data_IF_907967788976
#
_entry.id   IF_907967788976
#
_cell.length_a   1.000
_cell.length_b   1.000
_cell.length_c   1.000
_cell.angle_alpha   90.00
_cell.angle_beta   90.00
_cell.angle_gamma   90.00
#
_symmetry.space_group_name_H-M   'P 1'
#
loop_
_entity.id
_entity.type
_entity.pdbx_description
1 polymer ?
#
# COMPACT_ATOMS: atom_id res chain seq x y z
N UNK A 1 55.57 -15.93 16.94
CA UNK A 1 54.26 -16.22 16.59
C UNK A 1 53.41 -15.40 17.05
N UNK A 2 52.90 -14.40 15.99
CA UNK A 2 51.59 -14.23 16.26
C UNK A 2 50.54 -14.57 16.13
N UNK A 3 49.88 -15.05 17.05
CA UNK A 3 48.37 -16.07 16.29
C UNK A 3 47.50 -14.87 16.19
N UNK A 4 47.22 -14.57 14.65
CA UNK A 4 46.02 -13.88 14.07
C UNK A 4 44.61 -14.86 14.57
N UNK A 5 44.40 -14.43 15.46
CA UNK A 5 42.96 -14.77 15.90
C UNK A 5 41.84 -14.30 14.77
N UNK A 6 41.22 -15.08 13.89
CA UNK A 6 40.36 -15.18 12.82
C UNK A 6 38.87 -14.54 13.71
N UNK A 7 38.29 -13.34 13.31
CA UNK A 7 37.06 -12.73 14.14
C UNK A 7 36.37 -13.91 14.15
N UNK A 8 35.62 -14.24 15.38
CA UNK A 8 34.44 -15.15 15.04
C UNK A 8 33.44 -14.45 14.53
N UNK A 9 32.72 -15.31 13.63
CA UNK A 9 31.50 -14.64 12.36
C UNK A 9 30.21 -14.21 13.62
N UNK A 10 30.34 -12.46 13.26
CA UNK A 10 29.47 -12.34 14.21
C UNK A 10 27.93 -13.26 14.01
N UNK A 11 27.62 -13.66 15.20
CA UNK A 11 26.55 -14.09 15.09
C UNK A 11 24.79 -13.78 14.25
N UNK A 12 24.77 -14.36 12.86
CA UNK A 12 23.45 -14.00 12.08
C UNK A 12 22.01 -14.03 12.87
N UNK A 13 21.44 -12.67 13.17
CA UNK A 13 19.97 -12.80 13.67
C UNK A 13 19.51 -13.56 12.84
N UNK A 14 18.31 -14.82 13.45
CA UNK A 14 16.92 -15.15 13.11
C UNK A 14 16.50 -14.07 12.34
N UNK A 15 16.24 -14.31 11.07
CA UNK A 15 14.66 -13.52 10.17
C UNK A 15 13.65 -13.22 10.70
N UNK A 16 13.74 -14.22 11.49
CA UNK A 16 12.32 -14.43 11.91
C UNK A 16 12.07 -13.27 13.69
N UNK A 17 12.83 -12.71 13.32
CA UNK A 17 13.19 -11.50 14.70
C UNK A 17 13.00 -10.47 14.16
N UNK A 18 13.26 -9.98 12.52
CA UNK A 18 13.21 -8.69 12.23
C UNK A 18 12.15 -9.13 11.03
N UNK A 19 12.69 -10.09 10.06
CA UNK A 19 11.27 -9.59 8.84
C UNK A 19 10.00 -8.98 9.48
N UNK A 20 9.09 -9.87 10.17
CA UNK A 20 7.95 -9.33 9.90
C UNK A 20 7.84 -7.86 10.72
N UNK A 21 8.54 -7.46 11.82
CA UNK A 21 8.64 -6.19 12.45
C UNK A 21 9.06 -5.27 11.39
N UNK A 22 10.00 -5.51 10.68
CA UNK A 22 10.82 -4.68 9.31
C UNK A 22 9.41 -4.35 8.70
N UNK A 23 8.52 -5.71 7.86
CA UNK A 23 7.51 -5.30 7.29
C UNK A 23 6.13 -4.57 8.09
N UNK A 24 5.71 -5.03 9.21
CA UNK A 24 4.93 -4.26 10.06
C UNK A 24 5.20 -2.57 9.78
N UNK A 25 6.21 -2.29 10.46
CA UNK A 25 6.87 -1.19 9.86
C UNK A 25 6.64 -0.42 9.03
N UNK A 26 7.06 -1.06 8.09
CA UNK A 26 6.86 -0.94 5.95
C UNK A 26 5.33 -0.48 5.76
N UNK A 27 4.20 -1.18 5.99
CA UNK A 27 2.75 -1.28 6.16
C UNK A 27 2.54 0.51 7.14
N UNK A 28 2.50 0.26 8.26
CA UNK A 28 2.02 1.14 8.84
C UNK A 28 1.87 2.54 8.59
N UNK A 29 2.83 3.30 8.12
CA UNK A 29 3.00 4.82 7.81
C UNK A 29 2.06 4.98 6.55
N UNK A 30 2.31 4.02 5.79
CA UNK A 30 1.33 3.98 4.66
C UNK A 30 -0.06 4.01 4.68
N UNK A 31 -0.87 3.20 5.59
CA UNK A 31 -1.86 2.82 6.07
C UNK A 31 -2.93 3.50 6.86
N UNK A 32 -1.53 4.60 7.27
CA UNK A 32 -2.28 6.04 8.27
C UNK A 32 -2.27 6.91 7.64
N UNK A 33 -1.52 6.94 6.19
CA UNK A 33 -1.75 8.40 5.53
C UNK A 33 -2.65 8.46 4.35
N UNK A 34 -3.29 7.09 4.01
CA UNK A 34 -4.20 6.38 3.07
C UNK A 34 -5.77 6.58 4.06
N UNK A 35 -5.79 5.92 5.17
CA UNK A 35 -6.75 5.91 6.03
C UNK A 35 -7.44 6.61 7.14
N UNK A 36 -6.21 6.54 7.92
CA UNK A 36 -6.24 7.39 9.67
C UNK A 36 -6.13 8.57 8.97
N UNK A 37 -5.38 9.32 8.60
CA UNK A 37 -5.55 10.77 8.17
C UNK A 37 -6.64 11.22 7.65
N UNK A 38 -7.64 10.27 6.54
CA UNK A 38 -8.54 10.96 6.20
C UNK A 38 -9.43 10.77 7.14
N UNK A 39 -9.97 9.86 8.55
CA UNK A 39 -10.71 9.90 9.19
C UNK A 39 -10.86 11.08 10.12
N UNK A 40 -9.54 11.33 10.28
CA UNK A 40 -9.15 12.24 11.71
C UNK A 40 -9.38 13.84 11.09
N UNK A 41 -9.43 13.62 10.11
CA UNK A 41 -9.45 15.36 9.25
C UNK A 41 -11.12 15.06 8.94
N UNK A 42 -11.62 14.37 8.56
CA UNK A 42 -12.92 13.95 8.46
C UNK A 42 -13.80 14.71 9.67
N UNK A 43 -13.17 13.92 11.07
CA UNK A 43 -13.85 14.35 12.12
C UNK A 43 -13.13 15.61 12.84
N UNK A 44 -12.20 16.24 12.65
CA UNK A 44 -11.74 17.62 12.74
C UNK A 44 -12.73 18.68 11.88
N UNK A 45 -13.56 17.88 11.01
CA UNK A 45 -14.38 19.48 10.59
C UNK A 45 -13.81 19.72 8.81
N UNK A 46 -12.35 19.08 8.17
CA UNK A 46 -11.99 19.49 7.21
C UNK A 46 -12.56 19.00 6.01
N UNK A 47 -13.19 19.83 4.95
CA UNK A 47 -13.74 19.47 3.91
C UNK A 47 -13.12 18.15 2.99
N UNK A 48 -14.00 17.61 2.42
CA UNK A 48 -13.88 15.94 1.37
C UNK A 48 -12.21 16.39 0.25
N UNK A 49 -13.17 17.50 -0.31
CA UNK A 49 -11.95 18.38 -1.43
C UNK A 49 -10.73 18.46 -0.97
N UNK A 50 -10.40 19.61 0.55
CA UNK A 50 -9.14 19.31 0.75
C UNK A 50 -8.79 18.30 1.36
N UNK A 51 -9.19 17.30 1.88
CA UNK A 51 -8.81 16.15 2.71
C UNK A 51 -8.06 14.76 1.60
N UNK A 52 -9.21 14.48 0.32
CA UNK A 52 -8.97 14.44 -0.74
C UNK A 52 -7.62 14.74 -1.75
N UNK A 53 -7.43 15.39 -1.99
CA UNK A 53 -6.67 16.46 -2.68
C UNK A 53 -5.10 16.07 -1.94
N UNK A 54 -5.27 16.65 -0.78
CA UNK A 54 -3.98 16.59 0.06
C UNK A 54 -3.41 14.93 0.27
N UNK A 55 -4.28 14.05 1.09
CA UNK A 55 -4.06 12.58 1.52
C UNK A 55 -3.27 12.09 0.10
N UNK A 56 -4.10 12.62 -1.05
CA UNK A 56 -3.42 11.76 -2.05
C UNK A 56 -2.01 12.24 -2.51
N UNK A 57 -1.92 13.31 -2.54
CA UNK A 57 -0.17 14.54 -3.12
C UNK A 57 0.61 13.62 -2.01
N UNK A 58 0.37 13.70 -0.84
CA UNK A 58 1.11 13.07 0.55
C UNK A 58 1.98 11.88 -0.67
N UNK A 59 0.89 10.79 -0.90
CA UNK A 59 1.34 9.74 -1.65
C UNK A 59 2.53 9.89 -2.94
N UNK A 60 2.58 10.78 -3.54
CA UNK A 60 3.64 11.15 -4.28
C UNK A 60 5.24 10.50 -4.35
N UNK A 61 5.77 10.69 -2.93
CA UNK A 61 7.22 9.65 -2.70
C UNK A 61 7.46 8.23 -2.70
N UNK A 62 6.08 7.83 -2.56
CA UNK A 62 5.65 6.26 -2.91
C UNK A 62 6.15 5.93 -4.44
N UNK A 63 5.45 6.90 -5.51
CA UNK A 63 5.53 6.86 -6.99
C UNK A 63 7.24 7.21 -7.04
N UNK A 64 7.96 8.48 -6.63
CA UNK A 64 9.00 8.64 -7.22
C UNK A 64 10.35 8.12 -5.99
N UNK A 65 10.27 7.41 -5.29
CA UNK A 65 11.02 6.41 -4.77
C UNK A 65 12.11 5.66 -5.86
N UNK A 66 11.71 5.61 -7.09
CA UNK A 66 13.28 5.29 -7.76
C UNK A 66 13.86 6.25 -8.22
N UNK A 67 13.79 7.49 -7.57
CA UNK A 67 14.22 8.60 -8.12
C UNK A 67 15.73 8.68 -7.03
N UNK A 68 15.77 8.46 -5.96
CA UNK A 68 16.64 8.15 -4.82
C UNK A 68 17.16 7.24 -4.42
N UNK A 69 16.08 5.82 -4.69
CA UNK A 69 17.22 4.39 -4.35
C UNK A 69 18.46 4.83 -4.64
N UNK A 70 18.95 4.84 -5.80
CA UNK A 70 20.27 4.49 -6.01
C UNK A 70 21.19 5.14 -4.77
N UNK A 71 20.63 6.40 -3.93
CA UNK A 71 21.43 7.40 -3.76
C UNK A 71 21.83 6.76 -2.02
N UNK A 72 20.50 6.05 -1.84
CA UNK A 72 20.70 5.02 -0.44
C UNK A 72 21.75 3.94 -0.27
N UNK A 73 21.64 2.98 -1.97
CA UNK A 73 22.86 2.07 -1.60
C UNK A 73 24.24 2.89 -1.89
N UNK A 74 24.63 4.10 -2.38
CA UNK A 74 25.99 4.69 -2.08
C UNK A 74 26.41 5.26 -1.00
N UNK A 75 25.53 5.59 0.15
CA UNK A 75 25.81 6.37 1.57
C UNK A 75 25.28 5.26 2.62
N UNK A 76 26.01 4.83 3.49
CA UNK A 76 25.46 4.46 4.68
C UNK A 76 24.67 3.01 4.42
N UNK A 77 24.42 1.91 5.59
CA UNK A 77 24.08 0.59 5.46
C UNK A 77 22.96 1.00 4.96
N UNK A 78 21.56 -0.06 4.73
CA UNK A 78 20.25 -0.42 4.24
C UNK A 78 19.61 -0.15 6.11
N UNK A 79 20.38 -1.13 7.01
CA UNK A 79 19.73 -1.00 8.31
C UNK A 79 19.69 0.54 8.44
N UNK A 80 20.94 1.74 8.96
CA UNK A 80 20.67 2.87 8.85
C UNK A 80 19.45 3.59 8.56
N UNK A 81 19.21 3.76 7.37
CA UNK A 81 18.03 4.16 6.54
C UNK A 81 16.47 3.73 7.25
N UNK A 82 16.37 2.30 7.24
CA UNK A 82 15.14 1.87 8.30
C UNK A 82 15.18 2.16 9.84
N UNK A 83 15.99 2.23 10.23
CA UNK A 83 16.38 2.96 11.66
C UNK A 83 15.47 4.38 11.61
N UNK A 84 16.47 5.26 10.84
CA UNK A 84 16.27 6.47 10.74
C UNK A 84 15.09 6.92 10.52
N UNK A 85 14.54 6.37 9.61
CA UNK A 85 13.19 6.56 9.09
C UNK A 85 12.01 6.26 9.87
N UNK A 86 12.32 4.78 10.63
CA UNK A 86 11.11 4.64 11.53
C UNK A 86 11.47 5.45 12.59
N UNK A 87 12.72 6.31 12.90
CA UNK A 87 12.35 7.15 14.12
C UNK A 87 11.81 8.66 13.58
N UNK A 88 12.54 8.71 12.63
CA UNK A 88 11.89 10.23 12.32
C UNK A 88 10.40 9.84 12.21
N UNK A 89 9.91 8.97 11.49
CA UNK A 89 8.48 8.67 11.57
C UNK A 89 7.70 8.94 13.22
N UNK A 90 8.35 8.24 13.77
CA UNK A 90 7.58 7.89 15.21
C UNK A 90 7.91 9.52 15.91
N UNK A 91 9.45 10.39 15.82
CA UNK A 91 9.12 11.52 16.07
C UNK A 91 7.66 12.60 15.95
N UNK A 92 7.63 12.08 13.82
CA UNK A 92 7.01 12.95 13.65
C UNK A 92 5.85 13.13 13.28
N UNK A 93 4.68 11.65 13.84
CA UNK A 93 3.84 11.47 14.75
C UNK A 93 3.39 12.14 15.84
N UNK A 94 4.51 11.91 16.71
CA UNK A 94 4.27 12.59 17.94
C UNK A 94 3.94 14.57 17.74
N UNK A 95 5.24 15.05 16.94
CA UNK A 95 4.75 16.58 16.22
C UNK A 95 3.13 16.60 15.63
N UNK A 96 2.89 15.85 15.39
CA UNK A 96 1.27 15.85 14.49
C UNK A 96 0.32 15.63 15.75
N UNK A 97 0.48 14.87 16.55
CA UNK A 97 -0.14 14.68 18.27
C UNK A 97 -0.42 16.44 18.52
N UNK A 98 0.56 16.48 18.96
CA UNK A 98 0.47 17.82 19.48
C UNK A 98 0.01 19.42 18.61
N UNK A 99 0.44 19.57 17.46
CA UNK A 99 -0.07 20.12 16.26
C UNK A 99 -1.24 20.40 15.53
N UNK A 100 -2.50 19.27 16.34
CA UNK A 100 -3.47 18.87 16.66
C UNK A 100 -4.43 20.28 16.86
N UNK A 101 -3.51 20.73 18.00
CA UNK A 101 -4.01 21.65 19.03
C UNK A 101 -4.03 23.58 18.69
N UNK A 102 -3.13 23.20 17.12
CA UNK A 102 -2.96 24.71 17.08
C UNK A 102 -3.86 25.29 15.74
N UNK A 103 -4.01 26.59 15.79
CA UNK A 103 -5.21 27.36 14.84
C UNK A 103 -4.97 26.61 13.20
N UNK A 104 -3.92 26.59 12.85
CA UNK A 104 -3.09 26.19 11.18
C UNK A 104 -3.04 24.72 11.29
N UNK A 105 -3.81 23.86 12.14
CA UNK A 105 -3.28 22.37 12.37
C UNK A 105 -3.17 21.82 10.90
N UNK A 106 -4.14 22.17 9.98
CA UNK A 106 -4.29 21.04 8.79
C UNK A 106 -2.87 21.39 8.09
N UNK A 107 -2.19 22.61 7.64
CA UNK A 107 -1.11 23.08 6.95
C UNK A 107 -0.31 22.65 7.35
N UNK A 108 -0.09 21.85 8.85
CA UNK A 108 1.16 21.48 9.95
C UNK A 108 0.99 20.39 9.56
N UNK A 109 0.07 19.36 9.91
CA UNK A 109 0.12 18.65 10.06
C UNK A 109 0.18 17.44 8.58
N UNK A 110 -0.19 18.36 7.72
CA UNK A 110 0.31 17.95 6.24
C UNK A 110 1.63 17.85 5.98
N UNK A 111 1.97 18.82 6.12
CA UNK A 111 3.58 19.19 6.15
C UNK A 111 4.26 17.94 6.68
N UNK A 112 4.11 17.41 7.82
CA UNK A 112 4.54 16.83 9.04
C UNK A 112 4.46 15.32 8.29
N UNK A 113 2.93 14.79 7.69
CA UNK A 113 2.81 14.02 7.15
C UNK A 113 3.32 13.57 5.60
N UNK A 114 4.17 14.74 4.95
CA UNK A 114 5.12 14.59 3.54
C UNK A 114 6.24 13.89 4.17
N UNK A 115 6.45 14.45 5.68
CA UNK A 115 7.72 14.01 5.66
C UNK A 115 7.73 12.30 6.28
N UNK A 116 6.64 11.81 7.05
CA UNK A 116 6.27 10.29 7.15
C UNK A 116 6.36 10.24 5.87
N UNK A 117 5.52 9.75 4.81
CA UNK A 117 5.54 9.79 3.53
C UNK A 117 6.86 9.31 3.07
N UNK A 118 7.88 10.65 2.69
CA UNK A 118 9.05 10.40 2.52
C UNK A 118 9.68 9.24 3.53
N UNK A 119 9.67 9.09 4.29
CA UNK A 119 10.07 8.76 5.31
C UNK A 119 9.84 7.03 5.14
N UNK A 120 8.14 6.95 4.98
CA UNK A 120 7.69 5.77 4.96
C UNK A 120 8.51 5.12 3.42
N UNK A 121 8.63 6.11 2.13
CA UNK A 121 8.98 5.38 0.71
C UNK A 121 10.66 5.08 1.04
N UNK A 122 11.15 6.15 1.90
CA UNK A 122 12.53 5.20 1.81
C UNK A 122 12.85 3.80 2.31
N UNK A 123 12.09 3.98 3.57
CA UNK A 123 12.06 2.45 4.55
C UNK A 123 11.61 1.46 3.38
N UNK A 124 10.62 1.43 2.89
CA UNK A 124 10.49 0.85 1.74
C UNK A 124 11.61 -0.11 0.81
N UNK A 125 12.36 0.86 0.65
CA UNK A 125 13.78 0.85 -0.19
C UNK A 125 14.91 -0.08 0.46
N UNK A 126 15.23 0.69 1.65
CA UNK A 126 15.69 0.30 2.47
C UNK A 126 15.88 -1.15 2.80
N UNK A 127 14.37 -1.21 3.40
CA UNK A 127 14.02 -2.93 3.83
C UNK A 127 13.79 -3.70 2.87
N UNK A 128 13.55 -3.71 1.84
CA UNK A 128 13.55 -4.84 0.69
C UNK A 128 14.94 -4.88 0.49
N UNK A 129 15.92 -3.92 0.70
CA UNK A 129 17.66 -3.88 0.14
C UNK A 129 18.11 -4.86 1.46
N UNK A 130 17.90 -4.76 2.95
CA UNK A 130 18.13 -5.51 3.48
C UNK A 130 17.32 -7.04 3.64
N UNK A 131 16.33 -7.22 3.03
CA UNK A 131 15.51 -8.84 3.31
C UNK A 131 17.04 -9.39 2.03
N UNK A 132 16.96 -8.79 0.61
CA UNK A 132 17.69 -9.02 -0.75
C UNK A 132 18.94 -9.40 -0.45
N UNK A 133 19.40 -8.55 0.53
CA UNK A 133 21.34 -8.62 0.91
C UNK A 133 21.37 -9.73 1.83
N UNK A 134 20.57 -10.41 2.88
CA UNK A 134 20.50 -11.12 3.81
C UNK A 134 20.09 -12.75 3.74
N UNK A 135 19.27 -12.17 2.92
CA UNK A 135 18.84 -13.88 3.15
C UNK A 135 18.89 -14.77 1.44
N UNK A 136 19.30 -15.23 1.97
CA UNK A 136 19.18 -16.27 0.48
C UNK A 136 18.23 -16.99 -0.21
N UNK A 137 18.50 -17.15 -1.43
CA UNK A 137 16.97 -17.60 -2.33
C UNK A 137 16.11 -18.51 -1.29
N UNK A 138 16.50 -19.33 -0.93
CA UNK A 138 15.72 -20.39 -0.01
C UNK A 138 14.81 -19.79 1.23
N UNK A 139 15.57 -18.76 1.86
CA UNK A 139 15.52 -18.20 2.90
C UNK A 139 14.30 -17.35 2.28
N UNK A 140 14.45 -16.12 1.65
CA UNK A 140 13.60 -15.60 0.70
C UNK A 140 11.96 -15.65 0.63
N UNK A 141 12.34 -17.30 -0.51
CA UNK A 141 10.75 -17.96 -0.29
C UNK A 141 10.70 -17.92 1.11
N UNK A 142 11.20 -18.44 2.05
CA UNK A 142 10.79 -19.06 3.07
C UNK A 142 10.05 -18.37 3.63
N UNK A 143 10.73 -16.71 3.79
CA UNK A 143 9.80 -15.59 4.51
C UNK A 143 9.22 -14.58 3.79
N UNK A 144 8.68 -14.71 2.44
CA UNK A 144 8.02 -14.04 1.57
C UNK A 144 6.50 -13.83 1.87
N UNK A 145 6.08 -14.91 2.47
CA UNK A 145 4.97 -15.26 3.39
C UNK A 145 5.01 -14.16 4.58
N UNK A 146 5.87 -14.61 5.32
CA UNK A 146 5.75 -13.50 6.47
C UNK A 146 5.88 -12.13 6.23
N UNK A 147 6.71 -11.40 5.03
CA UNK A 147 6.65 -10.12 5.06
C UNK A 147 5.29 -9.67 4.05
N UNK A 148 4.92 -10.64 3.06
CA UNK A 148 3.01 -9.74 2.92
C UNK A 148 2.66 -9.85 4.42
N UNK A 149 2.45 -11.31 4.90
CA UNK A 149 1.25 -11.17 6.06
C UNK A 149 1.60 -9.89 7.47
N UNK A 150 2.83 -9.60 7.35
CA UNK A 150 2.98 -9.00 8.62
C UNK A 150 2.60 -7.31 7.86
N UNK A 151 2.80 -7.12 6.46
CA UNK A 151 1.89 -5.46 6.12
C UNK A 151 0.58 -5.58 5.79
N UNK A 152 0.17 -6.80 5.78
CA UNK A 152 -1.74 -6.97 6.32
C UNK A 152 -1.87 -6.57 7.86
N UNK A 153 -1.03 -7.22 8.23
CA UNK A 153 -1.13 -7.22 10.07
C UNK A 153 -1.48 -5.34 10.14
N UNK A 154 0.02 -5.27 9.39
CA UNK A 154 -0.38 -3.37 10.04
C UNK A 154 -1.41 -2.79 9.40
N UNK A 155 -1.59 -3.28 8.82
CA UNK A 155 -2.80 -2.84 7.52
C UNK A 155 -4.94 -2.90 8.03
N UNK A 156 -4.27 -4.12 8.65
CA UNK A 156 -5.77 -4.66 9.54
C UNK A 156 -5.76 -3.31 11.31
N UNK A 157 -4.33 -3.41 11.77
CA UNK A 157 -4.29 -2.59 12.90
C UNK A 157 -4.54 -1.10 12.42
N UNK A 158 -3.49 -0.54 11.60
CA UNK A 158 -3.94 0.85 11.35
C UNK A 158 -5.26 1.05 11.04
N UNK A 159 -6.08 0.46 9.56
CA UNK A 159 -7.60 0.71 9.28
C UNK A 159 -8.40 0.24 10.27
N UNK A 160 -8.38 -0.99 11.11
CA UNK A 160 -9.43 -1.47 12.02
C UNK A 160 -8.82 -1.11 13.14
N UNK A 161 -7.65 -1.26 14.18
CA UNK A 161 -8.17 -1.75 15.86
C UNK A 161 -7.66 -0.06 16.08
N UNK A 162 -7.12 0.60 15.27
CA UNK A 162 -6.73 2.57 15.59
C UNK A 162 -7.96 3.36 15.17
N UNK A 163 -8.59 2.40 14.22
CA UNK A 163 -9.75 3.22 14.29
C UNK A 163 -10.95 3.39 15.30
N UNK A 164 -11.19 2.35 15.06
CA UNK A 164 -11.70 1.68 16.48
C UNK A 164 -11.65 2.07 17.57
N UNK A 165 -10.20 2.17 18.08
CA UNK A 165 -9.95 3.29 19.58
C UNK A 165 -10.15 4.77 19.44
N UNK A 166 -9.65 5.17 18.75
CA UNK A 166 -10.47 6.53 18.39
C UNK A 166 -12.01 6.78 18.50
N UNK A 167 -13.11 5.97 18.01
CA UNK A 167 -13.97 6.25 18.09
C UNK A 167 -13.86 5.47 19.73
N UNK A 168 -13.85 4.47 20.17
CA UNK A 168 -14.00 4.16 21.60
C UNK A 168 -13.12 5.59 22.48
N UNK A 169 -12.41 6.12 22.37
CA UNK A 169 -11.77 7.57 22.89
C UNK A 169 -12.36 8.36 22.99
N UNK A 170 -13.11 8.49 21.82
CA UNK A 170 -13.94 9.82 21.73
C UNK A 170 -15.26 9.75 22.59
N UNK A 171 -15.47 8.39 22.76
CA UNK A 171 -17.49 8.30 23.37
C UNK A 171 -17.50 7.95 24.91
N UNK A 172 -15.81 7.69 25.20
CA UNK A 172 -15.36 7.76 27.24
C UNK A 172 -14.61 8.60 27.10
N UNK A 173 -14.51 9.93 26.53
CA UNK A 173 -14.04 11.27 26.62
C UNK A 173 -14.93 11.90 27.75
N UNK A 174 -14.67 12.12 29.00
CA UNK A 174 -15.53 12.77 30.13
C UNK A 174 -15.23 14.33 30.01
N UNK A 175 -14.40 15.10 29.23
CA UNK A 175 -14.46 16.11 29.00
C UNK A 175 -15.30 17.14 28.08
N UNK A 176 -15.37 18.39 27.80
CA UNK A 176 -15.69 18.79 26.33
C UNK A 176 -16.29 18.49 25.47
N UNK A 177 -17.77 18.01 24.93
CA UNK A 177 -17.93 17.54 23.87
C UNK A 177 -16.77 17.95 22.42
N UNK A 178 -16.78 19.04 22.31
CA UNK A 178 -15.97 19.64 21.50
C UNK A 178 -14.49 19.23 21.44
N UNK A 179 -14.03 18.89 22.30
CA UNK A 179 -12.95 18.14 22.05
C UNK A 179 -12.79 16.77 22.35
N UNK A 180 -13.40 15.87 22.23
CA UNK A 180 -13.68 14.76 22.06
C UNK A 180 -12.66 14.42 21.23
N UNK A 181 -13.21 14.69 19.59
CA UNK A 181 -12.57 13.99 18.29
C UNK A 181 -10.78 14.63 18.62
N UNK A 182 -10.64 15.72 19.22
CA UNK A 182 -9.83 16.10 19.07
C UNK A 182 -8.71 15.34 20.38
N UNK A 183 -9.05 14.94 21.21
CA UNK A 183 -8.31 14.24 22.08
C UNK A 183 -8.24 13.16 21.57
N UNK A 184 -9.07 12.10 20.98
CA UNK A 184 -9.52 10.89 20.43
C UNK A 184 -8.16 10.12 19.10
N UNK A 185 -8.25 11.68 18.56
CA UNK A 185 -6.90 11.46 17.39
C UNK A 185 -5.62 11.55 17.82
N UNK A 186 -5.26 12.64 18.94
CA UNK A 186 -4.40 13.01 19.60
C UNK A 186 -3.50 11.95 20.43
N UNK A 187 -4.43 11.05 21.00
CA UNK A 187 -3.62 9.62 21.34
C UNK A 187 -3.63 8.92 20.45
N UNK A 188 -4.35 8.69 19.47
CA UNK A 188 -4.07 7.34 18.18
C UNK A 188 -2.27 8.35 17.51
N UNK A 189 -2.21 9.38 17.45
CA UNK A 189 -0.87 9.83 16.47
C UNK A 189 -0.08 9.82 17.68
N UNK A 190 -0.26 9.66 19.27
CA UNK A 190 0.73 9.53 19.85
C UNK A 190 1.38 7.42 20.01
N UNK A 191 0.47 7.06 20.29
CA UNK A 191 0.55 5.25 19.80
C UNK A 191 1.09 5.29 18.73
N UNK A 192 0.79 5.87 17.44
CA UNK A 192 1.39 5.90 16.31
C UNK A 192 3.27 5.86 16.25
N UNK A 193 3.39 6.69 16.69
CA UNK A 193 4.55 7.72 16.87
C UNK A 193 5.20 6.52 18.08
N UNK A 194 4.83 6.21 19.57
CA UNK A 194 5.49 5.52 20.06
C UNK A 194 5.47 4.28 19.74
N UNK A 195 5.11 3.69 18.90
CA UNK A 195 5.53 1.97 18.35
C UNK A 195 6.21 2.41 17.17
N UNK A 196 6.13 3.58 16.21
CA UNK A 196 7.06 3.65 15.70
C UNK A 196 9.11 3.76 15.80
N UNK A 197 8.91 4.79 17.11
CA UNK A 197 9.88 5.11 17.62
C UNK A 197 10.37 3.55 18.35
N UNK A 198 9.54 2.70 19.06
CA UNK A 198 9.95 1.46 19.43
C UNK A 198 10.43 0.42 18.57
N UNK A 199 9.51 0.55 17.10
CA UNK A 199 10.16 -0.09 16.20
C UNK A 199 11.83 -0.04 15.52
N UNK A 200 12.18 1.43 15.52
CA UNK A 200 13.30 1.94 15.40
C UNK A 200 14.65 1.52 16.27
N UNK A 201 14.11 1.08 17.72
CA UNK A 201 14.78 1.18 18.70
C UNK A 201 15.06 -0.60 18.41
N UNK A 202 13.90 -0.81 18.73
CA UNK A 202 14.55 -2.35 18.42
C UNK A 202 14.83 -2.95 17.32
N UNK A 203 14.87 -2.10 16.14
CA UNK A 203 15.92 -2.79 15.03
C UNK A 203 17.34 -2.11 15.05
N UNK A 204 17.43 -1.32 15.73
CA UNK A 204 18.87 -1.00 16.28
C UNK A 204 19.50 -2.04 16.21
N UNK A 205 18.91 -3.38 17.15
CA UNK A 205 20.01 -4.91 17.80
C UNK A 205 19.21 -5.64 16.93
N UNK A 206 18.09 -5.53 16.36
CA UNK A 206 17.51 -6.91 15.69
C UNK A 206 17.75 -6.85 14.20
N UNK A 207 17.80 -6.11 13.49
CA UNK A 207 18.35 -5.87 12.24
C UNK A 207 19.43 -5.83 11.75
N UNK A 208 19.83 -6.96 10.92
CA UNK A 208 21.27 -6.92 10.54
C UNK A 208 21.58 -5.84 9.40
N UNK A 209 22.50 -5.37 9.33
CA UNK A 209 23.65 -4.21 8.70
C UNK A 209 23.05 -4.24 7.24
N UNK A 210 22.66 -5.69 6.27
CA UNK A 210 23.02 -5.48 5.03
C UNK A 210 24.49 -5.46 4.88
N UNK A 211 24.84 -5.28 3.05
CA UNK A 211 25.94 -5.32 2.72
C UNK A 211 26.42 -3.99 3.10
N UNK A 212 27.54 -3.90 3.38
CA UNK A 212 28.20 -2.32 2.86
C UNK A 212 28.04 -2.17 1.39
N UNK A 213 27.93 -0.75 1.70
CA UNK A 213 28.08 -0.87 -0.07
C UNK A 213 29.50 -0.66 -0.79
N UNK A 214 29.03 -1.94 -1.62
CA UNK A 214 30.92 -2.18 -2.65
C UNK A 214 31.11 -0.34 -3.37
N UNK A 215 32.74 -0.47 -2.85
CA UNK A 215 33.53 0.19 -3.33
C UNK A 215 32.84 1.54 -4.49
N UNK A 216 32.43 2.42 -4.11
CA UNK A 216 32.23 3.86 -5.02
C UNK A 216 32.04 3.70 -6.71
N UNK A 217 31.06 2.86 -6.87
CA UNK A 217 30.62 3.48 -8.04
C UNK A 217 30.75 5.24 -8.03
N UNK A 218 31.28 5.66 -9.02
CA UNK A 218 31.06 7.06 -8.88
C UNK A 218 29.32 7.27 -9.72
N UNK A 219 29.01 8.51 -8.53
CA UNK A 219 27.37 8.95 -8.40
C UNK A 219 27.34 8.92 -10.24
N UNK A 220 28.14 9.70 -10.83
CA UNK A 220 28.14 10.09 -12.51
C UNK A 220 27.61 8.19 -13.14
N UNK A 221 28.36 7.05 -12.42
CA UNK A 221 27.67 5.79 -12.83
C UNK A 221 26.52 5.38 -13.10
N UNK A 222 26.12 5.50 -11.29
CA UNK A 222 25.21 4.91 -11.23
C UNK A 222 24.07 5.77 -11.89
N UNK A 223 24.19 7.30 -11.97
CA UNK A 223 23.54 7.61 -12.66
C UNK A 223 23.09 7.65 -14.46
N UNK A 224 24.38 7.31 -14.89
CA UNK A 224 24.12 6.53 -16.14
C UNK A 224 23.39 5.08 -16.79
N UNK A 225 23.86 4.42 -15.58
CA UNK A 225 23.01 3.43 -15.22
C UNK A 225 21.43 3.40 -15.31
N UNK A 226 21.42 4.49 -14.43
CA UNK A 226 19.63 4.57 -13.95
C UNK A 226 19.02 5.31 -15.18
N UNK A 227 19.67 5.98 -15.82
CA UNK A 227 19.49 6.43 -17.40
C UNK A 227 19.07 5.76 -18.13
N UNK A 228 19.77 4.77 -18.25
CA UNK A 228 19.90 3.75 -19.41
C UNK A 228 18.91 2.65 -19.26
N UNK A 229 18.51 2.12 -17.86
CA UNK A 229 17.43 1.20 -16.99
C UNK A 229 15.80 2.13 -18.05
N UNK A 230 15.96 3.71 -17.29
CA UNK A 230 15.10 4.50 -17.50
C UNK A 230 14.41 4.66 -19.00
N UNK A 231 15.47 4.58 -19.94
CA UNK A 231 15.30 4.91 -21.15
C UNK A 231 14.85 3.25 -21.46
N UNK A 232 15.79 2.19 -21.42
CA UNK A 232 15.01 0.57 -21.94
C UNK A 232 13.63 0.44 -21.28
N UNK A 233 13.06 1.05 -20.01
CA UNK A 233 11.43 0.74 -20.14
C UNK A 233 10.87 1.55 -20.82
N UNK A 234 11.21 2.93 -21.68
CA UNK A 234 10.21 3.61 -22.23
C UNK A 234 10.52 3.21 -23.57
N UNK A 235 11.30 1.94 -24.30
CA UNK A 235 11.94 2.17 -25.57
C UNK A 235 10.94 0.55 -25.72
N UNK A 236 10.32 -0.14 -24.59
CA UNK A 236 9.78 -1.47 -24.73
C UNK A 236 8.99 -1.44 -25.66
N UNK A 237 8.08 -2.20 -26.80
CA UNK A 237 7.14 -2.61 -27.36
C UNK A 237 6.00 -2.39 -26.54
N UNK A 238 4.78 -1.76 -27.03
CA UNK A 238 3.76 -1.18 -26.40
C UNK A 238 3.60 -0.54 -25.08
N UNK A 239 4.80 0.06 -24.99
CA UNK A 239 4.77 0.55 -23.56
C UNK A 239 3.99 1.95 -23.31
N UNK A 240 3.41 2.52 -24.14
CA UNK A 240 2.48 3.88 -24.08
C UNK A 240 0.95 3.11 -23.69
N UNK A 241 0.87 2.01 -24.30
CA UNK A 241 -0.50 1.40 -24.16
C UNK A 241 -0.66 0.51 -22.54
N UNK A 242 0.63 0.12 -22.57
CA UNK A 242 0.68 -0.80 -20.82
C UNK A 242 0.81 0.49 -19.74
N UNK A 243 1.55 1.12 -20.33
CA UNK A 243 1.68 2.91 -18.77
C UNK A 243 -0.32 3.57 -19.02
N UNK A 244 -1.13 3.40 -20.32
CA UNK A 244 -2.20 4.02 -20.02
C UNK A 244 -3.24 2.75 -19.56
N UNK A 245 -2.88 1.47 -19.86
CA UNK A 245 -3.47 0.69 -19.01
C UNK A 245 -3.23 0.51 -17.73
N UNK A 246 -1.98 0.69 -17.32
CA UNK A 246 -2.11 0.07 -15.55
C UNK A 246 -2.32 1.90 -15.25
N UNK A 247 -2.60 2.77 -15.58
CA UNK A 247 -3.51 3.94 -15.15
C UNK A 247 -4.64 3.81 -14.68
N UNK A 248 -5.80 3.52 -16.41
CA UNK A 248 -6.90 3.28 -16.17
C UNK A 248 -7.15 1.88 -15.51
N UNK A 249 -6.66 1.01 -14.99
CA UNK A 249 -7.19 -0.46 -14.51
C UNK A 249 -7.66 0.31 -13.18
N UNK A 250 -7.10 1.14 -12.68
CA UNK A 250 -7.48 1.55 -11.40
C UNK A 250 -8.17 2.87 -11.31
N UNK A 251 -8.25 3.83 -12.30
CA UNK A 251 -8.58 4.98 -12.35
C UNK A 251 -9.75 5.21 -11.41
N UNK A 252 -10.70 4.27 -11.48
CA UNK A 252 -11.97 4.32 -10.72
C UNK A 252 -11.77 4.04 -9.35
N UNK A 253 -11.18 3.20 -8.85
CA UNK A 253 -10.10 3.21 -7.81
C UNK A 253 -9.87 4.00 -6.59
N UNK A 254 -9.27 4.75 -7.69
CA UNK A 254 -8.67 6.06 -6.73
C UNK A 254 -9.59 7.15 -6.61
N UNK A 255 -10.71 7.15 -7.43
CA UNK A 255 -11.36 8.27 -6.73
C UNK A 255 -12.39 7.59 -5.77
N UNK A 256 -12.90 6.13 -5.21
CA UNK A 256 -13.08 5.41 -4.51
C UNK A 256 -12.80 5.34 -3.57
N UNK A 257 -10.97 5.11 -3.28
CA UNK A 257 -10.31 5.03 -1.96
C UNK A 257 -10.57 6.14 -1.07
N UNK A 258 -10.91 7.26 -1.54
CA UNK A 258 -10.69 8.60 -0.86
C UNK A 258 -11.91 9.10 -0.59
N UNK A 259 -13.11 8.63 -1.15
CA UNK A 259 -14.43 9.23 -0.55
C UNK A 259 -15.32 8.34 -0.10
N UNK A 260 -14.96 6.63 -0.05
CA UNK A 260 -15.79 5.82 0.64
C UNK A 260 -15.52 6.10 1.79
N UNK A 261 -14.14 6.05 2.73
CA UNK A 261 -14.43 6.86 4.40
C UNK A 261 -14.96 7.55 4.70
N UNK A 262 -15.11 8.81 3.58
CA UNK A 262 -15.82 9.91 4.14
C UNK A 262 -17.21 9.59 4.17
N UNK A 263 -17.96 8.94 3.09
CA UNK A 263 -19.25 8.84 2.39
C UNK A 263 -20.00 8.19 3.81
N UNK A 264 -18.94 7.26 4.50
CA UNK A 264 -19.24 5.63 4.96
C UNK A 264 -19.93 6.63 6.47
N UNK A 265 -18.51 7.94 7.16
CA UNK A 265 -18.58 8.82 8.29
C UNK A 265 -19.37 10.02 8.10
N UNK A 266 -19.72 10.47 6.66
CA UNK A 266 -20.92 11.68 6.21
C UNK A 266 -21.96 11.37 7.11
N UNK A 267 -23.16 12.23 7.91
CA UNK A 267 -24.08 12.48 8.36
C UNK A 267 -25.41 11.61 6.97
N UNK A 268 -26.34 11.46 7.16
CA UNK A 268 -27.69 10.80 6.23
C UNK A 268 -28.22 12.10 5.84
N UNK A 269 -28.43 13.15 6.31
CA UNK A 269 -28.72 14.89 5.85
C UNK A 269 -27.74 15.08 4.90
N UNK A 270 -26.54 14.43 4.71
CA UNK A 270 -25.55 15.02 3.06
C UNK A 270 -25.89 14.00 2.74
N UNK A 271 -26.66 13.17 2.41
CA UNK A 271 -26.52 11.91 1.93
C UNK A 271 -24.89 10.48 1.91
N UNK A 272 -24.46 10.48 3.01
CA UNK A 272 -23.50 9.94 3.21
C UNK A 272 -24.50 8.67 4.34
N UNK A 273 -23.77 7.68 5.44
CA UNK A 273 -24.09 6.73 5.28
C UNK A 273 -24.22 6.68 7.32
N UNK A 274 -24.00 7.62 7.92
CA UNK A 274 -23.53 8.09 9.53
C UNK A 274 -22.79 6.58 9.98
N UNK A 275 -21.85 5.98 9.71
CA UNK A 275 -21.28 5.33 10.51
C UNK A 275 -20.43 6.15 11.79
N UNK A 276 -20.48 5.21 12.52
CA UNK A 276 -18.96 5.67 13.24
C UNK A 276 -18.00 5.21 13.25
N UNK A 277 -16.51 5.85 13.97
CA UNK A 277 -15.52 5.22 13.66
C UNK A 277 -15.06 3.64 14.16
N UNK A 278 -16.05 2.96 15.13
CA UNK A 278 -16.04 1.77 15.59
C UNK A 278 -16.30 1.12 14.57
N UNK A 279 -17.82 1.29 13.62
CA UNK A 279 -18.50 0.47 12.82
C UNK A 279 -17.07 0.34 11.60
N UNK A 280 -16.98 1.89 11.16
CA UNK A 280 -16.04 1.69 10.10
C UNK A 280 -14.44 1.14 10.36
N UNK A 281 -14.26 1.14 11.80
CA UNK A 281 -13.19 0.09 12.23
C UNK A 281 -13.08 -1.43 11.64
N UNK A 282 -14.58 -1.54 12.20
CA UNK A 282 -14.42 -3.48 11.95
C UNK A 282 -14.76 -3.49 10.23
N UNK A 283 -15.90 -2.51 9.80
CA UNK A 283 -16.26 -3.46 8.79
C UNK A 283 -15.19 -3.21 7.71
N UNK A 284 -15.20 -2.01 7.59
CA UNK A 284 -13.92 -1.63 6.68
C UNK A 284 -12.56 -1.84 6.88
N UNK A 285 -12.26 -1.48 7.95
CA UNK A 285 -10.78 -1.76 8.26
C UNK A 285 -10.56 -3.19 8.04
N UNK A 286 -11.56 -3.98 9.69
CA UNK A 286 -11.01 -6.00 10.11
C UNK A 286 -11.59 -6.48 8.62
N UNK A 287 -12.95 -6.91 8.29
CA UNK A 287 -13.48 -7.27 7.20
C UNK A 287 -12.86 -7.41 6.40
N UNK A 288 -13.26 -5.64 5.71
CA UNK A 288 -12.43 -5.30 4.40
C UNK A 288 -11.26 -5.81 4.01
N UNK A 289 -9.93 -5.48 5.27
CA UNK A 289 -9.05 -6.19 4.81
C UNK A 289 -8.71 -7.74 5.00
N UNK A 290 -9.29 -8.43 5.60
CA UNK A 290 -9.55 -9.96 5.96
C UNK A 290 -10.02 -10.66 4.10
N UNK A 291 -11.21 -9.73 3.80
CA UNK A 291 -12.00 -10.09 2.47
C UNK A 291 -10.78 -9.52 1.24
N UNK A 292 -9.90 -8.62 1.31
CA UNK A 292 -8.98 -8.48 0.50
C UNK A 292 -8.33 -9.82 0.11
N UNK A 293 -7.27 -9.78 1.38
CA UNK A 293 -6.34 -11.07 1.71
C UNK A 293 -6.97 -12.53 1.12
N UNK A 294 -8.29 -12.79 1.36
CA UNK A 294 -9.14 -13.90 0.56
C UNK A 294 -8.77 -14.30 -0.74
N UNK A 295 -9.79 -12.69 -1.75
CA UNK A 295 -9.59 -12.27 -3.02
C UNK A 295 -8.37 -12.47 -3.66
N UNK A 296 -7.35 -11.56 -2.67
CA UNK A 296 -6.22 -11.63 -3.85
C UNK A 296 -5.30 -13.57 -3.58
N UNK A 297 -5.80 -14.51 -2.40
CA UNK A 297 -4.99 -15.51 -2.52
C UNK A 297 -6.02 -15.96 -3.68
N UNK A 298 -7.47 -16.56 -3.84
CA UNK A 298 -8.38 -17.00 -4.82
C UNK A 298 -7.75 -16.55 -5.97
N UNK A 299 -7.45 -15.36 -6.51
CA UNK A 299 -7.57 -14.58 -7.48
C UNK A 299 -6.09 -14.96 -8.52
N UNK A 300 -5.19 -15.35 -7.40
CA UNK A 300 -3.61 -15.96 -7.27
C UNK A 300 -4.16 -17.27 -7.77
N UNK A 301 -4.99 -18.39 -7.41
CA UNK A 301 -4.84 -19.63 -7.47
C UNK A 301 -6.32 -19.85 -9.09
N UNK A 302 -6.90 -18.48 -8.87
CA UNK A 302 -7.71 -18.47 -10.70
C UNK A 302 -6.74 -18.47 -11.76
N UNK A 303 -6.07 -17.19 -11.69
CA UNK A 303 -4.35 -17.01 -12.58
C UNK A 303 -4.01 -18.55 -13.38
N UNK A 304 -3.28 -19.16 -11.68
CA UNK A 304 -2.47 -20.16 -11.88
C UNK A 304 -2.85 -20.93 -12.17
N UNK A 305 -4.31 -21.34 -12.29
CA UNK A 305 -5.10 -22.93 -13.01
C UNK A 305 -5.83 -22.57 -14.41
N UNK A 306 -5.57 -20.95 -14.95
CA UNK A 306 -6.13 -20.65 -16.20
C UNK A 306 -5.28 -19.95 -17.04
N UNK A 307 -3.94 -19.33 -16.45
CA UNK A 307 -3.29 -18.72 -17.23
C UNK A 307 -4.01 -16.87 -17.10
N UNK A 308 -2.90 -16.18 -17.04
CA UNK A 308 -3.22 -15.12 -17.17
C UNK A 308 -3.95 -13.97 -18.20
N UNK A 309 -3.34 -14.41 -19.36
CA UNK A 309 -4.09 -13.96 -20.49
C UNK A 309 -5.53 -14.45 -20.65
N UNK A 310 -5.90 -15.28 -20.30
CA UNK A 310 -7.74 -15.65 -20.42
C UNK A 310 -8.43 -15.46 -19.44
N UNK A 311 -7.41 -14.94 -17.73
CA UNK A 311 -8.26 -14.76 -16.59
C UNK A 311 -8.24 -12.95 -16.86
N UNK A 312 -7.46 -12.07 -17.45
CA UNK A 312 -7.09 -10.66 -16.73
C UNK A 312 -8.38 -9.66 -16.84
N UNK A 313 -9.20 -10.11 -18.14
CA UNK A 313 -10.38 -9.81 -18.46
C UNK A 313 -11.60 -9.36 -17.06
N UNK A 314 -11.43 -11.06 -16.81
CA UNK A 314 -12.61 -11.27 -15.95
C UNK A 314 -11.95 -10.71 -14.58
N UNK A 315 -10.86 -10.65 -14.32
CA UNK A 315 -10.10 -10.17 -13.03
C UNK A 315 -9.93 -8.56 -12.94
N UNK A 316 -10.18 -8.36 -14.07
CA UNK A 316 -10.49 -6.30 -14.38
C UNK A 316 -12.23 -5.89 -13.73
N UNK A 317 -13.30 -7.14 -14.12
CA UNK A 317 -14.56 -7.34 -14.21
C UNK A 317 -14.77 -7.12 -12.59
N UNK A 318 -14.16 -8.22 -11.79
CA UNK A 318 -14.07 -8.45 -11.01
C UNK A 318 -13.70 -7.53 -9.67
N UNK A 319 -12.93 -7.02 -10.32
CA UNK A 319 -12.14 -5.63 -9.42
C UNK A 319 -12.81 -4.67 -9.64
N UNK A 320 -13.56 -4.27 -10.24
CA UNK A 320 -14.35 -2.73 -10.89
C UNK A 320 -15.76 -2.78 -11.07
N UNK A 321 -16.24 -4.36 -10.87
CA UNK A 321 -18.20 -4.06 -10.88
C UNK A 321 -18.34 -3.81 -9.51
N UNK A 322 -17.47 -4.72 -8.01
CA UNK A 322 -18.08 -4.32 -6.63
C UNK A 322 -17.77 -3.24 -6.53
N UNK A 323 -17.54 -1.85 -7.05
CA UNK A 323 -18.10 -0.47 -6.80
C UNK A 323 -19.58 0.12 -6.67
N UNK A 324 -20.27 -0.91 -8.04
CA UNK A 324 -21.65 -0.98 -7.67
C UNK A 324 -22.79 -1.01 -6.35
N UNK A 325 -21.59 -1.66 -5.56
CA UNK A 325 -22.01 -1.84 -4.28
C UNK A 325 -22.38 -0.36 -3.76
N UNK A 326 -21.20 0.29 -3.71
CA UNK A 326 -21.29 1.99 -2.73
C UNK A 326 -22.12 2.62 -3.35
N UNK A 327 -22.28 2.52 -4.96
CA UNK A 327 -23.57 3.19 -5.82
C UNK A 327 -24.93 2.82 -5.25
N UNK A 328 -25.41 1.54 -4.77
CA UNK A 328 -26.37 0.77 -4.53
C UNK A 328 -26.63 1.16 -2.66
N UNK A 329 -25.65 1.71 -2.12
CA UNK A 329 -25.46 2.13 -0.87
C UNK A 329 -26.08 3.47 -1.09
N UNK A 330 -25.33 4.43 -1.71
CA UNK A 330 -25.43 5.84 -2.02
C UNK A 330 -26.94 6.01 -2.22
N UNK A 331 -27.58 5.21 -3.04
CA UNK A 331 -29.33 4.90 -3.64
C UNK A 331 -29.84 4.82 -2.75
N UNK A 332 -30.13 3.59 -1.92
CA UNK A 332 -30.98 3.08 -1.04
C UNK A 332 -30.62 3.23 0.46
N UNK A 333 -29.38 4.22 0.89
CA UNK A 333 -29.10 4.58 2.08
C UNK A 333 -29.48 3.84 3.37
N UNK A 334 -29.34 2.29 3.23
CA UNK A 334 -29.73 1.09 4.36
C UNK A 334 -29.32 1.49 5.54
N UNK A 335 -30.29 1.26 6.51
CA UNK A 335 -29.91 1.37 8.11
C UNK A 335 -29.07 0.60 8.60
N UNK A 336 -29.09 -0.84 7.98
CA UNK A 336 -28.80 -2.02 8.57
C UNK A 336 -26.89 -2.16 9.00
N UNK A 337 -26.23 -1.78 9.55
CA UNK A 337 -24.98 -2.00 9.53
C UNK A 337 -24.26 -3.03 8.96
N UNK A 338 -24.88 -4.67 8.84
CA UNK A 338 -24.67 -5.79 8.54
C UNK A 338 -24.75 -5.54 7.16
N UNK A 339 -25.69 -4.93 6.47
CA UNK A 339 -25.57 -4.75 5.24
C UNK A 339 -25.00 -4.07 5.01
N UNK A 340 -24.41 -2.93 5.11
CA UNK A 340 -23.30 -1.74 4.58
C UNK A 340 -22.37 -2.48 4.98
N UNK A 341 -22.17 -3.40 5.80
CA UNK A 341 -20.43 -4.09 6.07
C UNK A 341 -20.72 -5.45 5.04
N UNK A 342 -21.37 -5.94 4.43
CA UNK A 342 -21.50 -6.93 3.22
C UNK A 342 -21.54 -6.40 1.99
N UNK A 343 -21.70 -5.18 1.95
CA UNK A 343 -21.41 -4.90 0.96
C UNK A 343 -19.67 -4.36 0.47
N UNK A 344 -19.00 -3.56 1.48
CA UNK A 344 -17.80 -3.56 1.91
C UNK A 344 -16.82 -4.36 1.66
N UNK A 345 -17.45 -5.30 2.87
CA UNK A 345 -16.77 -6.95 2.01
C UNK A 345 -16.63 -7.47 0.78
N UNK A 346 -17.60 -7.24 -0.07
CA UNK A 346 -17.77 -7.71 -1.31
C UNK A 346 -16.81 -6.97 -2.29
N UNK A 347 -16.69 -5.65 -1.77
CA UNK A 347 -15.98 -4.37 -2.90
C UNK A 347 -14.27 -5.34 -2.50
N UNK A 348 -14.22 -5.32 -1.40
CA UNK A 348 -12.55 -5.49 -1.05
C UNK A 348 -12.48 -6.74 -1.20
N UNK A 349 -12.99 -7.97 -1.48
CA UNK A 349 -13.04 -9.19 -2.14
C UNK A 349 -12.40 -8.80 -3.34
N UNK A 350 -13.22 -8.30 -3.95
CA UNK A 350 -13.59 -8.04 -5.74
C UNK A 350 -11.89 -7.19 -5.87
N UNK A 351 -11.47 -6.08 -5.13
CA UNK A 351 -10.55 -5.44 -5.11
C UNK A 351 -9.13 -6.19 -4.71
N UNK A 352 -9.46 -7.53 -3.83
CA UNK A 352 -8.30 -8.70 -3.63
C UNK A 352 -7.63 -9.25 -5.22
N UNK A 353 -8.72 -9.68 -5.60
CA UNK A 353 -9.52 -10.81 -6.51
C UNK A 353 -8.87 -10.32 -7.80
N UNK A 354 -9.00 -9.17 -8.35
CA UNK A 354 -8.55 -8.35 -9.51
C UNK A 354 -7.03 -7.77 -9.27
N UNK A 355 -6.78 -6.72 -8.76
CA UNK A 355 -5.22 -6.34 -8.24
C UNK A 355 -4.21 -7.38 -8.46
N UNK A 356 -4.31 -9.02 -8.01
CA UNK A 356 -3.10 -9.77 -8.58
C UNK A 356 -3.21 -9.50 -10.22
N UNK A 357 -3.83 -9.51 -10.63
CA UNK A 357 -4.17 -9.51 -12.41
C UNK A 357 -3.25 -8.10 -12.65
N UNK A 358 -3.48 -7.59 -12.38
CA UNK A 358 -2.32 -6.40 -12.41
C UNK A 358 -1.31 -6.15 -12.42
N UNK A 359 -0.68 -6.59 -11.11
CA UNK A 359 0.25 -7.08 -10.17
C UNK A 359 1.29 -7.81 -11.41
N UNK A 360 0.85 -9.05 -11.41
CA UNK A 360 1.52 -10.10 -12.24
C UNK A 360 1.35 -9.86 -13.99
N UNK A 361 0.40 -8.64 -14.36
CA UNK A 361 0.57 -8.41 -15.58
C UNK A 361 1.59 -7.63 -16.23
N UNK A 362 2.15 -6.58 -14.74
CA UNK A 362 3.10 -5.87 -14.85
C UNK A 362 4.73 -6.78 -14.58
N UNK A 363 4.58 -7.63 -13.63
CA UNK A 363 5.53 -8.33 -13.59
C UNK A 363 5.94 -8.81 -14.99
N UNK A 364 5.24 -9.50 -15.68
CA UNK A 364 5.44 -10.86 -16.45
C UNK A 364 5.01 -9.88 -17.78
N UNK A 365 4.80 -9.07 -18.08
CA UNK A 365 4.38 -8.25 -19.59
C UNK A 365 5.51 -6.82 -19.27
N UNK A 366 5.43 -6.30 -18.09
CA UNK A 366 5.59 -4.90 -18.49
C UNK A 366 7.21 -5.04 -17.97
N UNK A 367 7.27 -5.41 -17.03
CA UNK A 367 8.93 -6.07 -16.14
C UNK A 367 9.73 -6.49 -16.98
N UNK A 368 9.27 -7.64 -18.00
CA UNK A 368 10.12 -8.83 -18.15
C UNK A 368 11.21 -7.97 -19.30
N UNK A 369 12.71 -8.61 -19.13
CA UNK A 369 13.85 -8.21 -19.66
C UNK A 369 15.19 -8.88 -18.38
N UNK A 370 15.84 -7.88 -19.32
CA UNK A 370 17.12 -7.75 -18.08
C UNK A 370 17.06 -7.27 -16.65
N UNK A 371 16.62 -5.88 -16.54
CA UNK A 371 16.05 -4.89 -15.76
C UNK A 371 14.65 -5.11 -15.10
N UNK A 372 14.55 -6.07 -14.84
CA UNK A 372 13.33 -7.16 -14.15
C UNK A 372 12.37 -5.64 -13.04
N UNK A 373 13.18 -6.54 -12.06
CA UNK A 373 12.97 -5.28 -10.54
C UNK A 373 12.80 -3.94 -10.66
N UNK A 374 13.86 -3.43 -11.35
CA UNK A 374 14.04 -1.84 -11.89
C UNK A 374 12.84 -1.54 -12.57
N UNK A 375 12.24 -2.05 -13.79
CA UNK A 375 11.24 -2.02 -14.59
C UNK A 375 9.82 -2.28 -14.17
N UNK A 376 9.71 -3.15 -13.48
CA UNK A 376 8.52 -3.45 -12.03
C UNK A 376 7.87 -2.12 -11.07
N UNK A 377 8.89 -1.60 -10.45
CA UNK A 377 9.52 -0.41 -9.99
C UNK A 377 9.06 0.59 -10.39
N UNK A 378 9.09 0.84 -11.46
CA UNK A 378 8.96 2.12 -12.46
C UNK A 378 7.15 1.74 -12.99
N UNK A 379 6.81 0.37 -13.49
CA UNK A 379 5.66 0.09 -13.74
C UNK A 379 4.62 0.37 -11.95
N UNK A 380 5.11 0.13 -10.82
CA UNK A 380 4.70 0.16 -9.63
C UNK A 380 4.28 1.52 -9.66
N UNK A 381 5.57 2.13 -9.74
CA UNK A 381 5.37 3.67 -9.51
C UNK A 381 3.97 4.73 -10.52
N UNK A 382 3.89 4.15 -11.61
CA UNK A 382 3.14 4.39 -12.92
C UNK A 382 1.70 3.88 -12.13
N UNK A 383 1.16 2.69 -11.65
CA UNK A 383 0.29 2.00 -11.31
C UNK A 383 -0.43 3.13 -9.73
N UNK A 384 0.71 3.48 -9.12
CA UNK A 384 0.65 4.86 -7.89
C UNK A 384 -0.09 6.30 -8.56
N UNK A 385 0.58 6.59 -9.81
CA UNK A 385 0.15 7.46 -10.15
C UNK A 385 -1.54 7.44 -10.98
N UNK A 386 -1.94 6.14 -11.13
CA UNK A 386 -3.22 6.09 -11.84
C UNK A 386 -4.16 6.16 -10.63
N UNK A 387 -3.85 6.09 -9.04
CA UNK A 387 -5.16 6.22 -7.74
C UNK A 387 -4.83 7.71 -7.27
N UNK A 388 -3.73 7.91 -7.44
CA UNK A 388 -3.00 9.53 -7.14
C UNK A 388 -3.96 10.66 -7.81
N UNK A 389 -3.95 10.50 -8.97
CA UNK A 389 -4.55 11.57 -9.47
C UNK A 389 -6.16 11.63 -9.46
N UNK A 390 -6.90 10.76 -9.95
CA UNK A 390 -8.16 10.49 -9.82
C UNK A 390 -8.72 10.71 -8.02
N UNK A 391 -7.92 10.33 -7.32
CA UNK A 391 -7.77 10.39 -5.29
C UNK A 391 -7.94 12.27 -5.30
N UNK A 392 -7.28 12.62 -6.08
CA UNK A 392 -6.69 14.43 -5.99
C UNK A 392 -8.10 15.05 -6.27
N UNK A 393 -8.73 14.66 -7.15
CA UNK A 393 -9.97 15.37 -8.17
C UNK A 393 -11.39 14.48 -7.25
N UNK A 394 -11.09 13.38 -6.59
CA UNK A 394 -12.49 12.65 -6.41
C UNK A 394 -13.58 13.87 -4.99
N UNK A 395 -12.39 14.33 -4.38
CA UNK A 395 -13.34 15.44 -3.47
C UNK A 395 -14.30 16.56 -4.12
N UNK A 396 -13.68 17.11 -5.01
CA UNK A 396 -14.05 18.23 -5.75
C UNK A 396 -15.11 17.20 -6.85
N UNK A 397 -14.56 16.47 -6.78
CA UNK A 397 -16.16 15.51 -7.75
C UNK A 397 -17.18 15.04 -7.06
N UNK A 398 -17.07 14.71 -5.99
CA UNK A 398 -17.76 14.26 -4.58
C UNK A 398 -18.53 15.66 -4.38
N UNK A 399 -17.97 16.79 -4.11
CA UNK A 399 -18.46 17.68 -3.59
C UNK A 399 -19.91 18.37 -4.35
N UNK A 400 -18.95 18.54 -5.91
CA UNK A 400 -20.46 18.59 -7.55
C UNK A 400 -21.20 18.05 -7.14
N UNK A 401 -20.92 17.02 -7.00
CA UNK A 401 -22.09 15.66 -7.65
C UNK A 401 -22.91 15.16 -6.66
N UNK A 402 -22.36 15.33 -5.36
CA UNK A 402 -22.97 14.74 -4.00
C UNK A 402 -23.15 13.36 -4.19
N UNK A 403 -22.80 12.53 -3.35
CA UNK A 403 -22.24 11.07 -3.08
C UNK A 403 -23.20 9.82 -4.18
N UNK A 404 -24.39 10.07 -4.09
CA UNK A 404 -25.20 9.32 -5.67
C UNK A 404 -24.63 9.56 -6.72
N UNK A 405 -24.46 10.69 -7.43
CA UNK A 405 -23.96 10.83 -8.66
C UNK A 405 -22.54 10.55 -9.01
N UNK A 406 -21.58 10.62 -7.30
CA UNK A 406 -20.34 10.66 -7.68
C UNK A 406 -20.21 9.23 -7.60
N UNK A 407 -21.00 8.09 -7.10
CA UNK A 407 -20.66 6.69 -7.03
C UNK A 407 -21.36 5.97 -8.38
N UNK A 408 -22.29 7.11 -9.32
CA UNK A 408 -22.92 6.67 -10.46
C UNK A 408 -21.21 6.66 -11.68
N UNK A 409 -20.69 7.98 -11.71
CA UNK A 409 -19.59 8.89 -12.43
C UNK A 409 -18.55 7.56 -11.88
N UNK A 410 -18.08 6.80 -11.04
CA UNK A 410 -17.15 6.32 -10.89
C UNK A 410 -17.31 4.51 -11.90
N UNK A 411 -18.98 4.41 -11.91
CA UNK A 411 -19.16 3.30 -12.41
C UNK A 411 -18.73 3.77 -13.91
N UNK A 412 -19.15 4.75 -14.58
CA UNK A 412 -18.68 5.15 -16.19
C UNK A 412 -17.27 5.33 -15.86
N UNK A 413 -16.52 5.60 -14.93
CA UNK A 413 -14.97 5.86 -15.20
C UNK A 413 -14.37 4.53 -14.92
N UNK A 414 -15.40 3.61 -14.77
CA UNK A 414 -14.47 2.14 -15.01
C UNK A 414 -14.67 1.50 -16.37
N UNK A 415 -15.03 1.94 -16.99
CA UNK A 415 -15.63 1.54 -18.75
C UNK A 415 -14.34 1.96 -19.11
N UNK A 416 -13.49 2.79 -19.46
CA UNK A 416 -12.15 2.55 -19.70
C UNK A 416 -11.20 1.68 -19.45
N UNK A 417 -11.49 1.35 -18.54
CA UNK A 417 -10.57 -0.11 -17.45
C UNK A 417 -10.92 -1.52 -18.77
N UNK A 418 -12.43 -1.43 -19.07
CA UNK A 418 -12.53 -2.64 -19.49
C UNK A 418 -11.95 -2.09 -20.90
N UNK A 419 -12.06 -1.25 -21.52
CA UNK A 419 -11.80 -1.63 -23.15
C UNK A 419 -10.24 -1.86 -22.98
N UNK A 420 -9.65 -1.29 -22.11
CA UNK A 420 -7.89 -1.07 -22.42
C UNK A 420 -7.65 -2.96 -21.56
N UNK A 421 -8.20 -3.46 -20.97
CA UNK A 421 -7.85 -4.64 -20.29
C UNK A 421 -7.86 -5.68 -21.67
N UNK A 422 -9.45 -5.46 -22.55
CA UNK A 422 -9.88 -6.14 -23.52
C UNK A 422 -8.95 -5.86 -24.37
N UNK A 423 -8.00 -5.36 -24.74
CA UNK A 423 -7.64 -4.95 -26.10
C UNK A 423 -6.10 -5.15 -25.85
N UNK A 424 -5.70 -5.66 -24.06
CA UNK A 424 -3.88 -5.24 -23.63
C UNK A 424 -3.21 -6.31 -25.14
N UNK A 425 -2.25 -6.06 -25.21
CA UNK A 425 -1.50 -6.78 -25.80
C UNK A 425 -0.71 -7.54 -24.95
N UNK A 426 0.01 -9.19 -25.15
CA UNK A 426 0.13 -9.55 -24.83
C UNK A 426 1.76 -9.89 -25.54
N UNK A 427 2.73 -9.65 -24.84
CA UNK A 427 4.58 -9.69 -25.90
C UNK A 427 4.73 -11.12 -25.33
N UNK A 428 4.86 -11.76 -24.19
CA UNK A 428 5.56 -12.84 -23.73
C UNK A 428 4.21 -13.82 -23.37
N UNK A 429 4.90 -15.17 -23.74
CA UNK A 429 3.88 -16.10 -23.33
C UNK A 429 3.86 -16.39 -21.62
N UNK A 430 2.48 -16.69 -21.40
CA UNK A 430 2.37 -17.33 -19.80
C UNK A 430 3.42 -18.21 -19.60
N UNK A 431 4.08 -17.70 -18.69
CA UNK A 431 4.78 -18.83 -17.94
C UNK A 431 4.11 -19.84 -17.42
N UNK A 432 3.88 -21.02 -18.05
CA UNK A 432 3.33 -22.32 -17.32
C UNK A 432 3.83 -22.37 -16.33
N UNK A 433 3.23 -22.67 -14.81
CA UNK A 433 3.08 -23.02 -13.86
C UNK A 433 4.11 -24.46 -13.92
N UNK A 434 5.45 -24.79 -13.89
CA UNK A 434 5.80 -25.91 -14.17
C UNK A 434 5.08 -27.10 -12.69
N UNK A 435 4.15 -27.84 -13.64
CA UNK A 435 3.56 -28.82 -13.11
C UNK A 435 4.56 -29.91 -12.23
N UNK A 436 4.19 -29.71 -11.15
CA UNK A 436 4.63 -30.87 -9.86
C UNK A 436 4.18 -32.20 -11.03
N UNK A 437 3.52 -32.53 -11.81
CA UNK A 437 3.55 -33.77 -12.30
C UNK A 437 4.88 -34.47 -12.96
N UNK A 438 6.05 -33.69 -13.22
CA UNK A 438 7.64 -34.00 -13.65
C UNK A 438 8.31 -34.91 -12.91
N UNK A 439 8.15 -34.00 -11.46
CA UNK A 439 8.86 -34.46 -10.44
C UNK A 439 8.51 -35.89 -9.87
N UNK A 440 6.69 -36.84 -10.12
CA UNK A 440 6.88 -37.88 -10.10
C UNK A 440 7.10 -39.11 -11.10
N UNK A 441 7.29 -38.50 -12.43
CA UNK A 441 7.96 -39.28 -13.84
C UNK A 441 9.72 -39.73 -13.15
N UNK A 442 10.19 -39.09 -12.75
CA UNK A 442 11.45 -39.35 -12.25
C UNK A 442 11.69 -40.46 -11.53
N UNK A 443 10.85 -40.67 -9.87
CA UNK A 443 10.66 -41.23 -9.15
C UNK A 443 10.70 -42.63 -9.40
N UNK A 444 9.86 -42.85 -10.91
CA UNK A 444 9.34 -44.25 -11.36
C UNK A 444 9.96 -44.75 -11.84
N UNK A 445 11.24 -44.35 -12.52
CA UNK A 445 12.14 -44.65 -13.85
C UNK A 445 13.66 -45.15 -12.82
N UNK A 446 13.82 -45.19 -11.52
CA UNK A 446 14.87 -45.91 -10.86
C UNK A 446 14.57 -47.04 -10.13
N UNK A 447 13.27 -47.68 -10.36
CA UNK A 447 13.54 -49.06 -9.38
C UNK A 447 12.42 -49.85 -10.41
N UNK A 448 12.97 -50.26 -11.84
CA UNK A 448 13.02 -51.48 -12.58
C UNK A 448 13.94 -52.18 -13.07
#
# INVERSE_FOLDING_TARGET
MKTTETPTPARRRSPIFWVPTAYFGMGLPFVVLNMVAVLMYKGLGVSDAKIAFWTSLIMLPWTLKPLWSPLLEMYRTKKFFVVLTQMVSGVTFGLIALSLHLPSFFAITIALFAIVAFSGATHDVACDGVYMDELNAQEQAKYIGWQGAFYNVAKIIGTGLLVYLAGFLKDEYEGPAEDAVLYSWTVIMIVLGGVMFALGLYHTRMLPSGKHAHSVTSFSQSMAELWNVIRNFFTKKHIVYYICFIILYRFAEGFVMKIVPLFLKAGRDVGGLGLTEQEIGIYYGTFGAAAFVLGSLLGGYYISARGLKKTLFSLCCVFNLPFMAYTLLAIFQPQSAPLIGGAIVLEYFGYGFGFVGLTLFMMQQVAAGPHQMAHYAFASGIMNLGVMLPGMMSGYVSDWLGYKLFFIFVLVAAIPAFLMTWFVPFTHEDKKSVSYTHLRAHETSQDL
#
